data_IF_347682102584
#
_entry.id   IF_347682102584
#
_cell.length_a   1.000
_cell.length_b   1.000
_cell.length_c   1.000
_cell.angle_alpha   90.00
_cell.angle_beta   90.00
_cell.angle_gamma   90.00
#
_symmetry.space_group_name_H-M   'P 1'
#
loop_
_entity.id
_entity.type
_entity.pdbx_description
1 polymer ?
#
# COMPACT_ATOMS: atom_id res chain seq x y z
N UNK A 1 -7.84 -0.05 -16.13
CA UNK A 1 -7.88 -0.78 -14.68
C UNK A 1 -7.49 -0.72 -13.40
N UNK A 2 -7.85 -0.19 -12.95
CA UNK A 2 -7.29 0.05 -11.19
C UNK A 2 -6.67 -1.05 -10.86
N UNK A 3 -4.99 -1.07 -11.09
CA UNK A 3 -4.17 -2.02 -10.28
C UNK A 3 -3.57 -1.68 -8.96
N UNK A 4 -4.97 -2.27 -7.58
CA UNK A 4 -4.63 -2.20 -6.46
C UNK A 4 -3.75 -3.48 -6.34
N UNK A 5 -2.15 -2.88 -6.54
CA UNK A 5 -1.51 -3.80 -6.76
C UNK A 5 -1.54 -4.15 -4.82
N UNK A 6 -1.36 -4.85 -3.88
CA UNK A 6 -0.90 -5.73 -2.87
C UNK A 6 0.13 -6.30 -3.22
N UNK A 7 1.56 -5.75 -2.20
CA UNK A 7 2.46 -7.00 -2.58
C UNK A 7 3.04 -7.49 -1.10
N UNK A 8 3.62 -8.94 -1.48
CA UNK A 8 3.39 -9.96 -0.10
C UNK A 8 4.57 -9.37 0.58
N UNK A 9 4.34 -8.61 1.87
CA UNK A 9 5.52 -8.62 2.75
C UNK A 9 5.95 -9.84 3.47
N UNK A 10 5.45 -10.45 4.16
CA UNK A 10 5.65 -12.12 4.42
C UNK A 10 4.63 -12.57 5.27
N UNK A 11 5.18 -13.58 5.76
CA UNK A 11 4.54 -14.78 6.33
C UNK A 11 4.65 -14.22 7.77
N UNK A 12 3.77 -14.56 8.76
CA UNK A 12 3.44 -13.49 10.30
C UNK A 12 3.24 -14.81 11.00
N UNK A 13 3.22 -15.13 12.49
CA UNK A 13 2.62 -15.65 13.04
C UNK A 13 1.30 -15.50 13.39
N UNK A 14 0.75 -14.08 13.65
CA UNK A 14 -0.63 -14.00 13.94
C UNK A 14 -0.67 -12.74 13.46
N UNK A 15 -2.22 -12.38 13.66
CA UNK A 15 -2.73 -10.92 13.05
C UNK A 15 -1.99 -9.99 13.80
N UNK A 16 -1.68 -9.81 14.77
CA UNK A 16 -0.89 -9.31 15.90
C UNK A 16 0.44 -8.53 15.57
N UNK A 17 0.47 -9.95 15.51
CA UNK A 17 2.06 -9.43 14.65
C UNK A 17 2.80 -9.01 13.30
N UNK A 18 1.64 -8.95 12.22
CA UNK A 18 1.04 -8.68 11.12
C UNK A 18 0.52 -6.96 11.79
N UNK A 19 -0.05 -6.35 12.60
CA UNK A 19 -0.41 -5.25 12.66
C UNK A 19 0.97 -4.91 13.43
N UNK A 20 1.33 -5.43 14.48
CA UNK A 20 2.76 -4.56 14.98
C UNK A 20 3.33 -3.91 13.95
N UNK A 21 3.97 -5.41 12.83
CA UNK A 21 4.67 -4.79 11.58
C UNK A 21 4.18 -3.41 11.03
N UNK A 22 3.11 -3.60 10.71
CA UNK A 22 2.47 -2.31 9.85
C UNK A 22 2.42 -0.99 10.54
N UNK A 23 2.21 -0.96 12.00
CA UNK A 23 2.19 0.07 12.96
C UNK A 23 3.94 0.65 12.98
N UNK A 24 4.51 -0.24 12.75
CA UNK A 24 6.03 -0.11 12.82
C UNK A 24 6.72 0.79 11.70
N UNK A 25 6.08 0.39 10.45
CA UNK A 25 5.92 1.15 8.96
C UNK A 25 5.35 1.94 8.67
N UNK A 26 4.43 2.39 9.72
CA UNK A 26 3.76 3.57 10.08
C UNK A 26 2.79 3.08 8.49
N UNK A 27 2.13 2.26 8.59
CA UNK A 27 1.75 1.72 7.32
C UNK A 27 -0.27 1.58 7.89
N UNK A 28 -1.28 2.21 7.05
CA UNK A 28 -2.56 2.55 7.37
C UNK A 28 -2.94 1.48 7.32
N UNK A 29 -4.10 0.43 8.35
CA UNK A 29 -4.52 -0.76 8.28
C UNK A 29 -5.60 -0.96 7.34
N UNK A 30 -5.86 0.01 6.49
CA UNK A 30 -6.49 -0.20 5.56
C UNK A 30 -5.98 -0.70 4.13
N UNK A 31 -4.92 -0.39 4.09
CA UNK A 31 -3.65 -0.21 3.14
C UNK A 31 -3.04 -2.05 3.25
N UNK A 32 -3.64 -2.44 4.80
CA UNK A 32 -2.89 -3.96 4.97
C UNK A 32 -4.01 -4.89 4.90
N UNK A 33 -3.31 -5.98 4.15
CA UNK A 33 -4.52 -6.77 4.49
C UNK A 33 -3.65 -8.49 4.61
N UNK A 34 -4.78 -8.53 6.12
CA UNK A 34 -4.08 -9.80 6.70
C UNK A 34 -4.71 -11.50 5.90
N UNK A 35 -4.32 -12.29 5.56
CA UNK A 35 -4.96 -13.60 4.90
C UNK A 35 -4.59 -14.35 5.56
N UNK A 36 -5.44 -15.49 6.06
CA UNK A 36 -4.99 -16.99 7.00
C UNK A 36 -4.46 -17.73 5.95
N UNK A 37 -3.09 -18.16 5.75
CA UNK A 37 -2.32 -19.14 4.97
C UNK A 37 -1.78 -20.20 6.19
N UNK A 38 -2.23 -21.52 5.82
CA UNK A 38 -1.91 -22.86 6.16
C UNK A 38 -1.88 -22.24 8.17
N UNK A 39 -1.24 -22.61 8.32
CA UNK A 39 -0.63 -22.82 10.16
C UNK A 39 -0.28 -20.87 10.36
N UNK A 40 -0.19 -20.47 9.53
CA UNK A 40 0.38 -18.64 9.76
C UNK A 40 -0.56 -18.19 8.73
N UNK A 41 -0.30 -17.05 9.10
CA UNK A 41 -1.16 -15.62 8.17
C UNK A 41 0.20 -14.48 7.24
N UNK A 42 -0.08 -14.26 6.42
CA UNK A 42 0.12 -13.89 5.48
C UNK A 42 -0.34 -12.25 5.09
N UNK A 43 0.91 -11.45 5.21
CA UNK A 43 0.75 -9.86 5.29
C UNK A 43 1.12 -9.43 4.13
N UNK A 44 0.19 -8.92 3.67
CA UNK A 44 -0.03 -8.06 1.89
C UNK A 44 -0.52 -6.88 2.52
N UNK A 45 0.88 -5.86 1.61
CA UNK A 45 0.34 -4.45 1.97
C UNK A 45 0.02 -3.96 0.52
N UNK A 46 -0.60 -3.01 0.50
CA UNK A 46 -0.70 -2.08 -0.67
C UNK A 46 0.79 -1.20 -1.31
N UNK A 47 1.26 -1.46 -2.34
CA UNK A 47 1.99 -0.90 -3.25
C UNK A 47 1.96 0.97 -2.97
N UNK A 48 1.14 1.20 -3.16
CA UNK A 48 0.85 2.69 -2.71
C UNK A 48 1.05 3.11 -1.24
N UNK A 49 0.92 2.08 -0.54
CA UNK A 49 0.96 2.54 1.04
C UNK A 49 2.54 2.98 1.13
N UNK A 50 3.15 1.61 0.49
CA UNK A 50 4.58 1.35 0.96
C UNK A 50 5.89 2.89 -0.27
N UNK A 51 5.14 3.70 -0.50
CA UNK A 51 5.50 4.32 -1.22
C UNK A 51 5.65 4.20 -2.27
N UNK A 52 4.23 5.23 -3.18
CA UNK A 52 3.41 5.24 -4.38
C UNK A 52 5.29 6.89 -4.76
N UNK A 53 6.26 6.41 -4.65
CA UNK A 53 7.19 7.20 -5.64
C UNK A 53 6.76 7.33 -6.98
N UNK A 54 5.71 6.63 -7.44
CA UNK A 54 5.55 6.65 -9.02
C UNK A 54 4.11 7.34 -8.83
N UNK A 55 3.51 7.52 -7.85
CA UNK A 55 2.36 8.59 -7.78
C UNK A 55 3.07 10.32 -8.08
N UNK A 56 4.23 10.38 -7.80
CA UNK A 56 4.59 11.49 -8.22
C UNK A 56 5.05 11.70 -9.35
N UNK A 57 4.84 11.42 -10.26
CA UNK A 57 5.54 11.18 -11.35
C UNK A 57 4.41 11.26 -12.85
N UNK A 58 3.07 11.23 -12.42
CA UNK A 58 1.64 11.45 -13.73
C UNK A 58 0.86 12.29 -13.67
N UNK A 59 0.38 12.95 -12.47
CA UNK A 59 -0.63 13.45 -12.24
C UNK A 59 -0.83 15.23 -12.51
N UNK A 60 0.33 16.12 -12.75
CA UNK A 60 1.01 17.34 -13.16
C UNK A 60 0.67 17.84 -14.18
N UNK A 61 -0.12 16.97 -15.15
CA UNK A 61 -0.06 17.86 -16.54
C UNK A 61 -0.89 17.67 -17.59
N UNK A 62 -2.02 16.90 -17.00
CA UNK A 62 -3.23 17.93 -17.03
C UNK A 62 -3.81 19.15 -16.39
N UNK A 63 -3.85 20.18 -17.71
CA UNK A 63 -5.27 20.79 -17.63
C UNK A 63 -5.16 22.03 -17.57
N UNK A 64 -4.59 23.08 -16.84
CA UNK A 64 -4.44 24.24 -17.14
C UNK A 64 -3.67 25.20 -17.57
N UNK A 65 -3.63 25.47 -18.72
CA UNK A 65 -3.02 26.98 -19.18
C UNK A 65 -4.07 27.73 -20.15
N UNK A 66 -4.75 27.92 -19.30
CA UNK A 66 -5.99 29.47 -19.31
C UNK A 66 -5.33 30.19 -18.46
N UNK A 67 -4.94 31.14 -19.01
CA UNK A 67 -4.16 32.28 -18.90
C UNK A 67 -3.05 32.81 -19.56
N UNK A 68 -4.29 34.32 -19.95
CA UNK A 68 -3.76 35.22 -20.34
C UNK A 68 -2.88 36.25 -19.49
N UNK A 69 -1.59 36.26 -20.19
CA UNK A 69 -0.90 37.69 -20.16
C UNK A 69 1.03 36.88 -20.97
#
# INVERSE_FOLDING_TARGET
>A
MSNWDFEEMGEFGSDADADRWAKRNNIAPQDVRIRRKGDGVELEVRRSALGDSSARHDDRRDGRRNGFF
#
